data_IF_125042164840
#
_entry.id   IF_125042164840
#
_cell.length_a   1.000
_cell.length_b   1.000
_cell.length_c   1.000
_cell.angle_alpha   90.00
_cell.angle_beta   90.00
_cell.angle_gamma   90.00
#
_symmetry.space_group_name_H-M   'P 1'
#
loop_
_entity.id
_entity.type
_entity.pdbx_description
1 polymer ?
#
# COMPACT_ATOMS: atom_id res chain seq x y z
N UNK A 1 -14.66 11.24 -30.02
CA UNK A 1 -14.43 10.38 -28.97
C UNK A 1 -14.21 10.95 -27.58
N UNK A 2 -15.11 10.03 -26.85
CA UNK A 2 -14.93 10.21 -25.24
C UNK A 2 -13.41 9.94 -24.86
N UNK A 3 -13.04 10.75 -24.05
CA UNK A 3 -11.88 9.71 -23.15
C UNK A 3 -12.61 9.36 -21.87
N UNK A 4 -12.04 8.03 -21.60
CA UNK A 4 -12.07 7.53 -20.70
C UNK A 4 -11.50 7.69 -19.04
N UNK A 5 -12.47 8.11 -18.75
CA UNK A 5 -11.97 8.55 -17.08
C UNK A 5 -11.93 7.26 -15.71
N UNK A 6 -10.50 7.20 -15.30
CA UNK A 6 -10.49 6.56 -14.64
C UNK A 6 -10.49 6.92 -13.44
N UNK A 7 -11.08 6.12 -12.08
CA UNK A 7 -11.38 6.51 -11.09
C UNK A 7 -10.02 5.88 -9.72
N UNK A 8 -8.76 5.99 -8.89
CA UNK A 8 -8.23 5.38 -8.67
C UNK A 8 -8.01 5.93 -7.12
N UNK A 9 -7.74 4.83 -6.06
CA UNK A 9 -7.54 4.94 -5.05
C UNK A 9 -6.12 4.81 -5.03
N UNK A 10 -5.29 5.80 -4.36
CA UNK A 10 -3.73 5.52 -3.64
C UNK A 10 -3.93 5.49 -2.21
N UNK A 11 -2.78 4.64 -1.71
CA UNK A 11 -2.65 4.54 -0.15
C UNK A 11 -1.24 4.70 -0.29
N UNK A 12 -0.50 5.79 0.72
CA UNK A 12 0.79 5.59 1.07
C UNK A 12 0.60 5.58 2.72
N UNK A 13 2.08 4.89 2.81
CA UNK A 13 2.38 4.72 4.34
C UNK A 13 3.93 5.11 4.66
N UNK A 14 4.14 6.88 4.87
CA UNK A 14 5.54 6.93 5.10
C UNK A 14 6.40 6.14 6.01
N UNK A 15 7.77 6.63 5.90
CA UNK A 15 8.38 6.02 6.94
C UNK A 15 8.61 6.69 8.66
N UNK A 16 7.60 7.42 8.74
CA UNK A 16 7.62 7.89 10.27
C UNK A 16 6.43 6.75 11.09
N UNK A 17 5.76 5.56 9.87
CA UNK A 17 5.12 4.80 10.36
C UNK A 17 3.60 5.02 11.05
N UNK A 18 2.97 6.30 11.03
CA UNK A 18 2.11 7.16 12.07
C UNK A 18 0.55 6.68 11.47
N UNK A 19 0.64 6.80 10.40
CA UNK A 19 -0.42 6.23 9.76
C UNK A 19 -0.82 5.99 7.83
N UNK A 20 -1.84 6.35 7.21
CA UNK A 20 -2.19 5.93 5.64
C UNK A 20 -2.40 7.22 5.22
N UNK A 21 -2.15 7.44 4.43
CA UNK A 21 -2.63 8.98 3.49
C UNK A 21 -3.26 7.97 2.10
N UNK A 22 -4.33 8.35 2.19
CA UNK A 22 -5.15 8.02 1.02
C UNK A 22 -6.00 9.02 0.40
N UNK A 23 -5.99 8.82 -1.23
CA UNK A 23 -6.12 9.81 -1.81
C UNK A 23 -7.19 9.11 -3.18
N UNK A 24 -8.60 9.75 -3.43
CA UNK A 24 -9.23 9.68 -4.71
C UNK A 24 -8.67 10.48 -5.64
N UNK A 25 -8.34 9.52 -7.09
CA UNK A 25 -7.89 10.49 -8.15
C UNK A 25 -8.97 10.10 -9.34
N UNK A 26 -9.40 11.39 -9.95
CA UNK A 26 -9.60 10.70 -11.24
C UNK A 26 -8.93 10.92 -12.57
N UNK A 27 -8.51 10.31 -13.08
CA UNK A 27 -7.50 10.84 -14.62
C UNK A 27 -8.11 9.85 -15.90
N UNK A 28 -7.42 10.58 -16.91
CA UNK A 28 -7.94 10.07 -18.22
C UNK A 28 -6.77 9.20 -18.91
N UNK A 29 -5.82 9.05 -17.50
CA UNK A 29 -4.57 7.78 -17.77
C UNK A 29 -3.55 8.39 -18.64
N UNK A 30 -4.04 10.07 -18.97
CA UNK A 30 -2.81 10.28 -19.93
C UNK A 30 -2.33 11.91 -19.11
N UNK A 31 -2.79 12.65 -19.56
CA UNK A 31 -2.20 14.43 -19.05
C UNK A 31 -3.20 14.98 -18.02
N UNK A 32 -4.39 14.63 -17.96
CA UNK A 32 -5.09 15.51 -17.19
C UNK A 32 -5.51 14.24 -15.61
N UNK A 33 -5.04 14.68 -14.21
CA UNK A 33 -5.63 13.89 -13.47
C UNK A 33 -6.48 15.21 -12.67
N UNK A 34 -7.23 15.08 -11.25
CA UNK A 34 -7.20 15.72 -10.16
C UNK A 34 -7.66 14.99 -9.07
N UNK A 35 -7.11 15.79 -7.85
CA UNK A 35 -7.41 14.87 -6.78
C UNK A 35 -8.52 15.18 -5.77
N UNK A 36 -9.74 14.46 -6.08
CA UNK A 36 -11.22 14.57 -5.32
C UNK A 36 -11.05 14.04 -3.75
N UNK A 37 -10.38 13.55 -3.55
CA UNK A 37 -10.53 13.61 -2.16
C UNK A 37 -9.18 12.77 -1.35
N UNK A 38 -9.12 13.55 -0.22
CA UNK A 38 -7.75 13.07 0.41
C UNK A 38 -7.90 12.98 2.12
N UNK A 39 -7.69 11.68 2.55
CA UNK A 39 -7.83 11.92 3.87
C UNK A 39 -6.60 10.86 4.60
N UNK A 40 -6.26 11.62 5.80
CA UNK A 40 -5.24 10.46 6.62
C UNK A 40 -5.78 9.75 7.68
N UNK A 41 -5.62 8.81 7.93
CA UNK A 41 -5.74 7.76 9.20
C UNK A 41 -4.51 7.43 10.22
N UNK A 42 -4.81 7.57 11.25
CA UNK A 42 -3.25 7.14 12.38
C UNK A 42 -3.72 5.81 12.41
N UNK A 43 -2.56 5.29 12.53
CA UNK A 43 -2.88 3.78 12.84
C UNK A 43 -3.31 3.33 14.40
N UNK A 44 -4.06 2.61 14.70
CA UNK A 44 -4.45 2.25 16.21
C UNK A 44 -3.15 1.76 17.19
N UNK A 45 -3.05 1.85 18.38
CA UNK A 45 -1.86 2.15 19.20
C UNK A 45 -1.59 0.38 19.33
N UNK A 46 -2.33 -0.35 19.02
CA UNK A 46 -2.29 -1.70 18.77
C UNK A 46 -1.13 -2.26 17.35
N UNK A 47 -1.49 -1.59 15.95
CA UNK A 47 -1.47 -1.97 15.32
C UNK A 47 0.12 -0.97 14.54
N UNK A 48 0.36 0.12 15.27
CA UNK A 48 1.41 0.87 15.82
C UNK A 48 2.80 0.79 16.21
N UNK A 49 2.06 0.31 17.58
CA UNK A 49 3.34 -0.32 18.39
C UNK A 49 4.24 -2.12 17.65
N UNK A 50 2.88 -2.54 17.28
CA UNK A 50 3.39 -4.14 16.27
C UNK A 50 4.25 -2.98 15.10
N UNK A 51 4.08 -2.20 14.61
CA UNK A 51 4.74 -2.38 13.12
C UNK A 51 6.49 -1.47 13.59
N UNK A 52 5.80 -0.96 15.06
CA UNK A 52 7.68 -0.47 15.49
C UNK A 52 8.33 -1.56 15.89
N UNK A 53 7.55 -2.51 16.54
CA UNK A 53 8.40 -3.47 16.92
C UNK A 53 9.31 -4.43 15.97
N UNK A 54 8.33 -4.72 14.88
CA UNK A 54 8.63 -5.42 13.74
C UNK A 54 10.01 -4.65 13.06
N UNK A 55 9.51 -3.29 12.57
CA UNK A 55 10.86 -2.69 12.23
C UNK A 55 12.41 -2.93 12.98
N UNK A 56 12.09 -2.45 14.39
CA UNK A 56 13.22 -2.72 15.42
C UNK A 56 13.92 -4.64 15.21
N UNK A 57 13.15 -4.74 15.06
CA UNK A 57 13.40 -6.64 14.98
C UNK A 57 14.07 -7.03 13.53
N UNK A 58 13.63 -6.53 12.57
CA UNK A 58 14.69 -6.31 11.13
C UNK A 58 15.87 -5.73 11.22
N UNK A 59 16.89 -6.09 11.35
CA UNK A 59 18.13 -5.46 11.43
C UNK A 59 19.03 -5.95 9.91
N UNK A 60 18.87 -7.18 9.93
CA UNK A 60 19.51 -7.55 8.46
C UNK A 60 18.64 -8.83 7.32
N UNK A 61 19.10 -9.16 6.44
CA UNK A 61 18.34 -9.70 5.66
C UNK A 61 17.47 -10.89 5.96
N UNK A 62 18.53 -12.21 6.76
CA UNK A 62 18.48 -12.90 7.63
C UNK A 62 17.36 -12.64 8.62
N UNK A 63 16.72 -11.71 9.17
CA UNK A 63 16.09 -11.77 10.56
C UNK A 63 14.37 -11.58 9.51
N UNK A 64 14.40 -11.25 8.12
CA UNK A 64 13.08 -11.70 7.51
C UNK A 64 12.48 -12.93 7.40
N UNK A 65 13.55 -13.62 7.30
CA UNK A 65 13.09 -15.45 7.80
C UNK A 65 12.73 -15.39 9.18
N UNK A 66 13.60 -14.90 9.79
CA UNK A 66 13.13 -15.38 11.44
C UNK A 66 11.98 -14.86 11.68
N UNK A 67 11.77 -13.82 11.53
CA UNK A 67 10.34 -13.03 12.16
C UNK A 67 8.93 -13.30 10.96
N UNK A 68 9.15 -14.27 10.01
CA UNK A 68 8.42 -14.48 9.25
C UNK A 68 6.43 -14.47 9.23
N UNK A 69 6.70 -15.53 10.71
CA UNK A 69 4.99 -15.84 11.08
C UNK A 69 4.81 -14.11 11.48
N UNK A 70 5.79 -13.58 12.56
CA UNK A 70 5.29 -11.83 12.94
C UNK A 70 4.71 -11.41 12.28
N UNK A 71 6.21 -11.47 10.64
CA UNK A 71 5.72 -10.50 9.30
C UNK A 71 4.39 -10.73 9.00
N UNK A 72 4.11 -11.74 8.67
CA UNK A 72 2.46 -12.16 8.02
C UNK A 72 1.41 -11.61 8.74
N UNK A 73 1.79 -11.98 10.24
CA UNK A 73 0.33 -11.78 10.79
C UNK A 73 -0.02 -9.85 10.82
N UNK A 74 1.52 -9.39 11.07
CA UNK A 74 1.30 -7.58 11.10
C UNK A 74 0.67 -7.22 9.79
N UNK A 75 1.66 -7.83 8.79
CA UNK A 75 0.88 -7.83 7.25
C UNK A 75 -0.71 -7.46 7.12
N UNK A 76 -1.00 -8.83 7.72
CA UNK A 76 -2.62 -9.03 7.60
C UNK A 76 -2.90 -8.10 8.08
N UNK A 77 -3.13 -7.82 9.41
CA UNK A 77 -3.46 -5.97 10.12
C UNK A 77 -3.42 -4.97 8.99
N UNK A 78 -2.21 -5.00 9.04
CA UNK A 78 -1.86 -3.50 7.95
C UNK A 78 -2.72 -3.53 6.85
N UNK A 79 -2.85 -4.71 6.55
CA UNK A 79 -4.15 -4.42 4.92
C UNK A 79 -5.31 -4.33 5.31
N UNK A 80 -6.03 -5.47 6.45
CA UNK A 80 -7.09 -4.77 6.73
C UNK A 80 -7.45 -3.75 7.15
N UNK A 81 -6.40 -2.93 8.01
CA UNK A 81 -6.56 -1.57 8.66
C UNK A 81 -6.23 -0.56 7.13
N UNK A 82 -5.92 -0.66 6.49
CA UNK A 82 -6.25 -0.30 4.82
C UNK A 82 -7.34 -0.66 4.10
N UNK A 83 -7.97 -1.97 4.42
CA UNK A 83 -8.90 -1.99 3.83
C UNK A 83 -10.33 -1.10 4.35
N UNK A 84 -10.52 -0.99 6.15
CA UNK A 84 -11.22 -0.38 6.58
C UNK A 84 -11.24 0.86 6.36
N UNK A 85 -10.44 1.75 5.97
CA UNK A 85 -9.95 3.06 5.51
C UNK A 85 -10.91 3.60 3.77
N UNK A 86 -10.29 2.32 2.81
CA UNK A 86 -10.92 2.46 2.20
C UNK A 86 -12.65 2.09 1.92
N UNK A 87 -13.21 1.15 2.81
CA UNK A 87 -14.50 0.97 2.71
C UNK A 87 -15.15 2.34 3.20
N UNK A 88 -14.49 3.04 4.17
CA UNK A 88 -14.70 4.65 4.86
C UNK A 88 -15.00 5.69 3.25
N UNK A 89 -14.03 5.37 2.76
CA UNK A 89 -13.78 6.71 1.84
C UNK A 89 -14.97 6.25 0.71
N UNK A 90 -15.18 5.15 0.12
CA UNK A 90 -16.11 4.80 -0.83
C UNK A 90 -17.42 4.91 -0.39
N UNK A 91 -17.53 4.66 0.77
CA UNK A 91 -18.97 5.74 1.94
C UNK A 91 -19.42 6.80 1.64
N UNK A 92 -18.12 7.60 1.95
CA UNK A 92 -18.25 8.87 1.85
C UNK A 92 -17.84 9.63 0.50
N UNK A 93 -17.48 9.32 -0.46
CA UNK A 93 -17.35 10.09 -1.54
C UNK A 93 -18.28 9.43 -2.75
N UNK A 94 -18.84 8.28 -2.66
CA UNK A 94 -19.83 7.51 -3.86
C UNK A 94 -19.50 7.42 -4.84
N UNK A 95 -18.12 7.06 -5.15
CA UNK A 95 -17.43 6.90 -5.97
C UNK A 95 -17.18 5.53 -6.55
N UNK A 96 -17.32 5.25 -8.13
CA UNK A 96 -16.95 3.82 -8.74
C UNK A 96 -15.32 4.09 -8.75
N UNK A 97 -14.51 2.91 -7.95
CA UNK A 97 -13.31 2.72 -8.17
C UNK A 97 -13.08 1.50 -9.55
N UNK A 98 -12.20 2.20 -10.04
CA UNK A 98 -11.41 1.76 -10.91
C UNK A 98 -10.34 1.09 -10.55
N UNK A 99 -9.24 1.21 -10.12
CA UNK A 99 -8.08 0.72 -9.66
C UNK A 99 -8.02 1.02 -8.19
N UNK A 100 -6.88 0.25 -7.11
CA UNK A 100 -6.12 0.77 -5.75
C UNK A 100 -4.75 0.43 -6.16
N UNK A 101 -4.20 1.67 -5.98
CA UNK A 101 -2.45 1.36 -5.44
C UNK A 101 -2.33 1.64 -4.14
N UNK A 102 -1.45 0.59 -3.78
CA UNK A 102 -1.37 -0.10 -2.46
C UNK A 102 0.22 0.04 -2.69
N UNK A 103 0.67 1.09 -1.89
CA UNK A 103 2.15 1.18 -1.66
C UNK A 103 3.02 0.10 -0.51
N UNK A 104 2.03 0.09 0.36
CA UNK A 104 2.18 -0.74 1.52
C UNK A 104 3.39 0.12 2.57
N UNK A 105 3.66 -0.46 3.54
CA UNK A 105 4.88 0.11 4.68
C UNK A 105 5.99 -0.56 4.46
N UNK A 106 7.11 0.36 4.91
CA UNK A 106 8.69 -0.45 4.69
C UNK A 106 8.65 -0.84 5.51
N UNK A 107 9.15 -1.66 6.01
CA UNK A 107 9.90 -2.57 7.79
C UNK A 107 11.40 -2.73 7.38
N UNK A 108 11.30 -2.76 6.20
CA UNK A 108 13.33 -3.19 6.01
C UNK A 108 13.87 -2.37 4.83
N UNK A 109 15.13 -1.68 4.52
CA UNK A 109 15.37 -1.40 3.09
C UNK A 109 16.78 -1.77 3.15
N UNK A 110 17.82 -2.22 2.72
CA UNK A 110 19.56 -2.38 3.07
C UNK A 110 20.08 -2.13 1.19
N UNK A 111 19.96 -0.66 0.89
CA UNK A 111 20.64 -0.39 -0.73
C UNK A 111 21.49 -1.10 -0.92
N UNK A 112 22.56 -1.06 0.09
CA UNK A 112 23.75 -2.59 -0.29
C UNK A 112 23.24 -3.79 -0.87
N UNK A 113 22.57 -4.20 -0.67
CA UNK A 113 22.27 -5.54 -1.31
C UNK A 113 20.52 -5.28 -2.29
N UNK A 114 20.42 -4.56 -2.28
CA UNK A 114 19.28 -3.83 -3.03
C UNK A 114 17.65 -4.41 -2.53
N UNK A 115 17.41 -5.19 -1.34
CA UNK A 115 16.64 -5.20 -0.80
C UNK A 115 15.60 -4.52 0.36
N UNK A 116 14.61 -4.85 -0.42
CA UNK A 116 13.45 -3.97 0.72
C UNK A 116 12.26 -5.03 1.01
N UNK A 117 11.78 -5.00 2.40
CA UNK A 117 10.35 -5.33 2.16
C UNK A 117 9.43 -4.19 3.09
N UNK A 118 8.24 -4.58 2.13
CA UNK A 118 7.66 -3.53 2.79
C UNK A 118 6.23 -4.45 2.80
N UNK A 119 5.69 -4.27 3.74
CA UNK A 119 3.89 -4.82 4.08
C UNK A 119 3.25 -4.36 3.43
N UNK A 120 2.18 -5.55 2.93
CA UNK A 120 0.90 -4.94 2.20
C UNK A 120 0.26 -6.41 1.46
N UNK A 121 -0.58 -7.06 1.58
CA UNK A 121 -1.34 -7.58 0.50
C UNK A 121 -2.40 -7.66 0.00
N UNK A 122 -1.65 -7.18 -1.62
CA UNK A 122 -2.49 -6.81 -2.50
C UNK A 122 -3.33 -8.09 -2.99
N UNK A 123 -3.07 -9.25 -2.77
CA UNK A 123 -4.10 -9.85 -2.93
C UNK A 123 -5.09 -9.92 -2.05
N UNK A 124 -5.15 -9.63 -0.83
CA UNK A 124 -6.34 -9.86 -0.06
C UNK A 124 -7.16 -8.64 -0.31
N UNK A 125 -6.55 -7.43 -0.45
CA UNK A 125 -7.27 -6.31 -0.40
C UNK A 125 -8.06 -6.71 -1.94
N UNK A 126 -7.39 -7.14 -2.99
CA UNK A 126 -7.96 -7.00 -4.40
C UNK A 126 -9.21 -7.92 -4.01
N UNK A 127 -9.39 -9.11 -3.37
CA UNK A 127 -10.32 -10.30 -2.93
C UNK A 127 -10.91 -9.13 -2.61
N UNK A 128 -10.97 -8.53 -1.17
CA UNK A 128 -11.71 -7.80 -0.68
C UNK A 128 -13.12 -7.08 -1.28
N UNK A 129 -12.20 -6.07 -2.64
CA UNK A 129 -12.85 -4.94 -3.07
C UNK A 129 -13.35 -5.30 -4.73
N UNK A 130 -12.73 -6.80 -5.03
CA UNK A 130 -12.80 -7.42 -6.47
C UNK A 130 -12.55 -6.46 -7.12
N UNK A 131 -11.63 -5.80 -6.94
CA UNK A 131 -10.84 -5.03 -7.84
C UNK A 131 -9.10 -4.96 -8.15
N UNK A 132 -9.07 -4.17 -9.09
CA UNK A 132 -7.46 -4.29 -9.52
C UNK A 132 -6.48 -3.61 -8.30
N UNK A 133 -5.74 -4.62 -7.73
CA UNK A 133 -4.78 -3.89 -6.86
C UNK A 133 -3.10 -3.79 -7.34
N UNK A 134 -2.75 -2.45 -7.73
CA UNK A 134 -1.41 -2.51 -8.11
C UNK A 134 -0.41 -2.21 -6.66
N UNK A 135 0.36 -2.88 -6.29
CA UNK A 135 1.34 -3.03 -5.40
C UNK A 135 2.90 -2.94 -5.72
N UNK A 136 3.35 -2.86 -4.37
CA UNK A 136 5.02 -3.31 -4.83
C UNK A 136 5.95 -2.54 -5.46
N UNK A 137 5.44 -0.91 -5.75
CA UNK A 137 5.87 -0.29 -6.65
C UNK A 137 7.32 -0.48 -6.83
N UNK A 138 8.13 -0.14 -5.42
CA UNK A 138 9.44 0.04 -5.76
C UNK A 138 10.01 -0.88 -6.15
N UNK A 139 9.71 -2.53 -5.93
CA UNK A 139 10.33 -3.61 -6.88
C UNK A 139 9.93 -3.40 -8.39
N UNK A 140 8.93 -2.70 -8.40
CA UNK A 140 8.77 -2.80 -10.70
C UNK A 140 9.67 -1.50 -10.86
N UNK A 141 10.08 -0.54 -10.20
CA UNK A 141 11.42 0.64 -10.40
C UNK A 141 12.61 -0.36 -10.31
N UNK A 142 12.96 -0.89 -8.63
CA UNK A 142 14.03 -1.62 -9.15
C UNK A 142 14.45 -2.64 -10.24
N UNK A 143 13.79 -3.43 -10.60
CA UNK A 143 13.66 -4.86 -11.01
C UNK A 143 14.00 -4.36 -12.28
N UNK A 144 14.61 -4.89 -13.48
CA UNK A 144 14.36 -4.73 -14.78
C UNK A 144 13.03 -5.86 -15.34
N UNK A 145 12.35 -5.48 -15.43
CA UNK A 145 11.01 -6.01 -15.65
C UNK A 145 11.50 -6.90 -16.66
N UNK A 146 11.26 -7.82 -16.64
CA UNK A 146 10.89 -9.23 -17.45
C UNK A 146 10.10 -9.00 -18.68
N UNK A 147 9.21 -7.82 -18.10
CA UNK A 147 8.63 -7.59 -19.84
C UNK A 147 9.07 -6.16 -20.25
N UNK A 148 9.86 -5.85 -19.66
CA UNK A 148 10.82 -4.80 -20.83
C UNK A 148 11.88 -5.65 -21.81
N UNK A 149 12.31 -6.50 -20.97
CA UNK A 149 13.16 -7.20 -21.79
C UNK A 149 12.54 -7.92 -22.77
#
# INVERSE_FOLDING_TARGET
MKKKIFTSIGLMSGTSMDGVDLSVIKSDGNDQFSSIYNTYKEFDDGLYKQLISLRDKISNFTDLKTHSIEINDVEKKFTLFNSHLINEVIGNTNEDIDLIGFHGQTVFHDPKIQISKQLGDGRLLSSLFKKIVINNFCLLYTSPSPRDS
#
